data_IF_374027668975
#
_entry.id   IF_374027668975
#
_cell.length_a   1.000
_cell.length_b   1.000
_cell.length_c   1.000
_cell.angle_alpha   90.00
_cell.angle_beta   90.00
_cell.angle_gamma   90.00
#
_symmetry.space_group_name_H-M   'P 1'
#
loop_
_entity.id
_entity.type
_entity.pdbx_description
1 polymer ?
#
# COMPACT_ATOMS: atom_id res chain seq x y z
N UNK A 1 -27.25 34.91 46.28
CA UNK A 1 -25.69 34.46 46.67
C UNK A 1 -25.54 33.12 45.36
N UNK A 2 -25.31 33.46 44.39
CA UNK A 2 -24.31 32.53 43.67
C UNK A 2 -25.27 31.43 42.51
N UNK A 3 -25.89 32.07 41.72
CA UNK A 3 -25.78 30.89 40.38
C UNK A 3 -25.06 30.29 39.96
N UNK A 4 -25.57 28.75 40.08
CA UNK A 4 -24.85 27.56 39.52
C UNK A 4 -24.91 27.65 38.12
N UNK A 5 -24.45 27.71 37.07
CA UNK A 5 -24.57 27.36 35.87
C UNK A 5 -24.30 26.23 35.63
N UNK A 6 -25.55 26.30 34.92
CA UNK A 6 -25.76 24.51 34.52
C UNK A 6 -25.55 25.04 32.21
N UNK A 7 -23.64 24.66 32.14
CA UNK A 7 -23.93 24.98 31.01
C UNK A 7 -24.17 23.74 30.06
N UNK A 8 -25.21 23.81 29.06
CA UNK A 8 -25.50 22.60 28.24
C UNK A 8 -24.29 23.11 27.36
N UNK A 9 -23.40 21.47 27.03
CA UNK A 9 -22.86 21.84 26.61
C UNK A 9 -23.95 20.67 25.10
N UNK A 10 -24.04 21.59 24.44
CA UNK A 10 -24.96 21.11 22.79
C UNK A 10 -23.29 20.52 22.42
N UNK A 11 -23.34 19.63 21.92
CA UNK A 11 -22.47 18.84 20.82
C UNK A 11 -23.74 19.21 19.70
N UNK A 12 -22.82 20.32 19.36
CA UNK A 12 -23.00 21.19 17.71
C UNK A 12 -22.44 19.67 16.97
N UNK A 13 -23.02 18.47 16.78
CA UNK A 13 -22.82 17.56 15.63
C UNK A 13 -23.15 18.28 14.34
N UNK A 14 -21.47 19.05 13.81
CA UNK A 14 -21.70 19.37 12.53
C UNK A 14 -22.14 18.09 11.55
N UNK A 15 -22.93 17.45 11.83
CA UNK A 15 -23.23 17.01 10.26
C UNK A 15 -23.24 18.10 9.11
N UNK A 16 -21.73 18.02 8.91
CA UNK A 16 -21.27 18.31 7.21
C UNK A 16 -22.50 17.20 6.59
N UNK A 17 -22.86 17.26 6.13
CA UNK A 17 -23.58 16.81 5.03
C UNK A 17 -22.78 17.28 3.91
N UNK A 18 -21.64 16.28 4.11
CA UNK A 18 -20.52 16.14 2.59
C UNK A 18 -21.77 15.59 2.02
N UNK A 19 -22.11 16.46 0.81
CA UNK A 19 -22.40 15.73 -0.77
C UNK A 19 -20.67 14.98 -0.97
N UNK A 20 -20.84 14.10 -0.16
CA UNK A 20 -20.55 12.62 -0.97
C UNK A 20 -21.20 12.64 -2.70
N UNK A 21 -20.46 13.55 -3.40
CA UNK A 21 -20.47 13.68 -4.49
C UNK A 21 -19.49 12.04 -4.87
N UNK A 22 -20.54 11.08 -5.04
CA UNK A 22 -20.11 9.92 -5.05
C UNK A 22 -19.72 9.72 -6.69
N UNK A 23 -18.23 9.72 -6.50
CA UNK A 23 -18.09 9.61 -7.77
C UNK A 23 -17.64 8.55 -8.36
N UNK A 24 -18.56 8.30 -9.20
CA UNK A 24 -19.43 7.00 -10.12
C UNK A 24 -18.60 6.88 -11.70
N UNK A 25 -18.48 5.98 -11.96
CA UNK A 25 -18.36 5.97 -13.47
C UNK A 25 -19.43 6.37 -14.37
N UNK A 26 -19.00 7.72 -15.04
CA UNK A 26 -20.12 8.14 -15.83
C UNK A 26 -19.70 7.60 -17.49
N UNK A 27 -20.93 6.99 -18.11
CA UNK A 27 -21.42 6.71 -19.62
C UNK A 27 -21.86 8.21 -20.76
N UNK A 28 -21.06 8.56 -21.60
CA UNK A 28 -21.32 9.47 -22.46
C UNK A 28 -21.54 8.75 -23.58
N UNK A 29 -22.69 8.78 -24.05
CA UNK A 29 -23.23 7.85 -25.16
C UNK A 29 -23.75 9.09 -26.25
N UNK A 30 -22.95 8.92 -27.46
CA UNK A 30 -23.19 8.93 -28.39
C UNK A 30 -24.01 8.77 -29.46
N UNK A 31 -25.28 9.51 -29.76
CA UNK A 31 -26.26 8.53 -30.54
C UNK A 31 -26.54 8.79 -31.79
N UNK A 32 -25.88 8.49 -32.59
CA UNK A 32 -25.96 8.49 -34.40
C UNK A 32 -27.43 9.05 -34.78
N UNK A 33 -28.72 9.01 -33.88
CA UNK A 33 -30.06 9.21 -34.50
C UNK A 33 -30.15 10.67 -34.14
N UNK A 34 -29.19 11.35 -33.03
CA UNK A 34 -29.64 12.33 -31.89
C UNK A 34 -28.65 13.19 -32.63
N UNK A 35 -27.01 12.86 -31.91
CA UNK A 35 -25.66 13.55 -31.91
C UNK A 35 -25.11 13.46 -33.37
N UNK A 36 -25.44 14.93 -34.03
CA UNK A 36 -24.87 14.97 -35.70
C UNK A 36 -23.49 15.89 -35.71
N UNK A 37 -22.12 15.90 -35.96
CA UNK A 37 -21.32 16.32 -36.67
C UNK A 37 -20.82 16.27 -37.96
N UNK A 38 -19.89 17.43 -38.38
CA UNK A 38 -18.49 17.57 -39.49
C UNK A 38 -17.08 16.95 -38.41
N UNK A 39 -16.12 16.29 -38.83
CA UNK A 39 -15.46 15.92 -38.08
C UNK A 39 -14.88 16.04 -36.74
N UNK A 40 -15.80 16.12 -36.01
CA UNK A 40 -15.70 15.95 -34.75
C UNK A 40 -17.05 16.06 -33.93
N UNK A 41 -17.50 15.49 -32.82
CA UNK A 41 -18.47 15.54 -32.16
C UNK A 41 -17.92 15.76 -30.58
N UNK A 42 -18.75 16.34 -29.50
CA UNK A 42 -18.27 16.67 -28.39
C UNK A 42 -19.55 16.60 -27.49
N UNK A 43 -19.64 15.80 -26.61
CA UNK A 43 -20.36 15.95 -25.29
C UNK A 43 -19.98 15.00 -24.00
N UNK A 44 -20.08 15.68 -22.99
CA UNK A 44 -20.22 15.53 -21.76
C UNK A 44 -18.81 15.41 -21.61
N UNK A 45 -18.16 16.39 -21.81
CA UNK A 45 -16.31 16.48 -21.67
C UNK A 45 -15.75 15.54 -22.31
N UNK A 46 -16.41 14.61 -23.17
CA UNK A 46 -15.79 13.71 -24.45
C UNK A 46 -15.95 14.48 -25.22
N UNK A 47 -14.74 14.33 -26.41
CA UNK A 47 -14.69 14.57 -27.94
C UNK A 47 -14.20 13.28 -28.53
N UNK A 48 -14.91 12.72 -29.71
CA UNK A 48 -14.47 11.79 -30.64
C UNK A 48 -13.98 12.43 -32.05
N UNK A 49 -13.09 13.17 -32.00
CA UNK A 49 -12.25 13.77 -33.39
C UNK A 49 -12.13 12.51 -34.70
N UNK A 50 -12.10 12.91 -35.86
CA UNK A 50 -11.61 11.62 -37.09
C UNK A 50 -9.97 12.75 -37.64
N UNK A 51 -9.16 12.23 -36.66
CA UNK A 51 -7.57 12.81 -36.65
C UNK A 51 -7.24 12.88 -38.24
N UNK A 52 -7.01 11.55 -38.80
CA UNK A 52 -6.90 11.27 -40.45
C UNK A 52 -7.70 10.77 -41.19
N UNK A 53 -7.79 10.66 -42.25
CA UNK A 53 -8.90 10.15 -43.56
C UNK A 53 -10.05 10.90 -43.38
N UNK A 54 -11.12 9.99 -43.81
CA UNK A 54 -12.31 10.72 -44.24
C UNK A 54 -13.05 9.90 -43.02
N UNK A 55 -14.86 10.59 -42.75
CA UNK A 55 -15.62 10.32 -41.89
C UNK A 55 -16.91 11.17 -41.80
N UNK A 56 -17.72 11.14 -40.95
CA UNK A 56 -18.52 11.80 -41.07
C UNK A 56 -19.39 11.16 -39.37
N UNK A 57 -20.31 12.23 -38.54
CA UNK A 57 -20.81 11.44 -37.55
C UNK A 57 -22.19 11.91 -38.19
N UNK A 58 -22.79 10.98 -39.43
CA UNK A 58 -24.25 10.97 -39.48
C UNK A 58 -25.28 12.05 -39.64
N UNK A 59 -26.18 11.85 -40.15
CA UNK A 59 -27.38 12.77 -40.18
C UNK A 59 -28.83 12.46 -40.20
N UNK A 60 -29.36 12.92 -40.19
CA UNK A 60 -30.99 12.17 -40.08
C UNK A 60 -31.28 11.58 -40.93
N UNK A 61 -30.63 11.68 -42.42
CA UNK A 61 -31.10 10.46 -43.46
C UNK A 61 -30.09 9.34 -42.99
N UNK A 62 -29.05 9.23 -42.60
CA UNK A 62 -28.02 8.27 -42.61
C UNK A 62 -27.82 8.55 -40.88
N UNK A 63 -28.52 7.81 -40.08
CA UNK A 63 -28.45 7.36 -38.77
C UNK A 63 -27.31 6.58 -37.97
N UNK A 64 -25.61 6.75 -38.43
CA UNK A 64 -24.75 6.15 -38.42
C UNK A 64 -23.87 6.87 -38.67
N UNK A 65 -22.30 6.50 -37.60
CA UNK A 65 -21.30 7.48 -38.27
C UNK A 65 -20.56 6.66 -39.00
N UNK A 66 -19.92 7.22 -39.69
CA UNK A 66 -19.25 6.54 -40.94
C UNK A 66 -17.77 6.76 -40.87
N UNK A 67 -16.73 6.30 -40.55
CA UNK A 67 -15.46 5.68 -40.78
C UNK A 67 -14.58 5.05 -41.65
N UNK A 68 -14.15 5.78 -42.75
CA UNK A 68 -13.94 5.55 -44.10
C UNK A 68 -12.39 4.50 -43.49
N UNK A 69 -12.20 3.95 -44.67
CA UNK A 69 -10.96 3.25 -44.28
C UNK A 69 -9.74 3.73 -44.68
N UNK A 70 -8.71 3.79 -43.49
CA UNK A 70 -7.05 4.47 -43.51
C UNK A 70 -7.44 5.84 -42.46
N UNK A 71 -9.04 6.16 -42.01
CA UNK A 71 -8.84 6.82 -41.29
C UNK A 71 -8.64 6.16 -39.59
N UNK A 72 -8.63 7.71 -39.22
CA UNK A 72 -7.65 7.82 -37.55
C UNK A 72 -8.90 8.22 -36.74
N UNK A 73 -9.10 7.68 -35.49
CA UNK A 73 -9.98 8.41 -34.58
C UNK A 73 -9.10 8.67 -33.22
N UNK A 74 -9.14 9.62 -32.76
CA UNK A 74 -9.31 9.59 -31.48
C UNK A 74 -10.20 10.14 -30.19
N UNK A 75 -10.16 9.13 -29.03
CA UNK A 75 -11.65 10.08 -28.64
C UNK A 75 -10.76 9.99 -27.41
N UNK A 76 -10.92 11.58 -27.09
CA UNK A 76 -10.26 12.21 -25.36
C UNK A 76 -11.34 12.45 -24.54
N UNK A 77 -11.21 12.40 -23.28
CA UNK A 77 -11.93 13.17 -22.24
C UNK A 77 -11.35 14.32 -21.13
N UNK A 78 -11.91 15.14 -20.74
CA UNK A 78 -11.55 15.89 -19.86
C UNK A 78 -11.92 16.23 -17.97
N UNK A 79 -13.19 15.06 -18.48
CA UNK A 79 -14.16 14.63 -16.98
C UNK A 79 -13.35 14.00 -16.18
N UNK A 80 -12.00 13.18 -16.87
CA UNK A 80 -11.55 11.73 -16.07
C UNK A 80 -10.72 11.36 -17.14
N UNK A 81 -10.26 9.53 -16.48
CA UNK A 81 -10.01 8.84 -17.70
C UNK A 81 -11.24 8.18 -18.26
N UNK A 82 -10.39 7.21 -19.07
CA UNK A 82 -11.50 6.40 -20.29
C UNK A 82 -11.37 5.31 -19.54
N UNK A 83 -11.86 4.56 -18.80
CA UNK A 83 -12.27 3.30 -18.53
C UNK A 83 -12.05 1.86 -20.11
N UNK A 84 -13.45 2.39 -20.39
CA UNK A 84 -14.29 1.15 -22.06
C UNK A 84 -14.96 2.39 -22.40
N UNK A 85 -14.65 1.73 -23.77
CA UNK A 85 -15.45 2.41 -25.38
C UNK A 85 -16.62 1.46 -25.72
N UNK A 86 -17.57 1.16 -26.17
CA UNK A 86 -18.16 0.96 -26.89
C UNK A 86 -18.22 1.42 -28.25
N UNK A 87 -18.67 0.45 -29.33
CA UNK A 87 -18.95 1.19 -30.74
C UNK A 87 -20.22 0.04 -30.70
N UNK A 88 -21.37 0.60 -30.64
CA UNK A 88 -22.53 -0.64 -31.05
C UNK A 88 -22.84 -0.22 -33.03
N UNK A 89 -22.99 -1.62 -33.21
CA UNK A 89 -23.27 -1.89 -34.95
C UNK A 89 -24.06 -1.63 -35.61
N UNK A 90 -24.08 -0.60 -36.43
CA UNK A 90 -24.91 -0.80 -37.11
C UNK A 90 -25.34 -1.64 -38.54
N UNK A 91 -24.24 -2.37 -39.12
CA UNK A 91 -24.53 -3.23 -39.69
C UNK A 91 -23.12 -4.07 -39.80
N UNK A 92 -23.88 -5.66 -40.17
CA UNK A 92 -22.01 -6.81 -39.84
C UNK A 92 -21.49 -6.31 -41.14
N UNK A 93 -21.54 -5.82 -42.28
CA UNK A 93 -21.20 -5.39 -43.32
C UNK A 93 -19.86 -4.37 -43.12
N UNK A 94 -20.40 -3.82 -42.46
CA UNK A 94 -19.36 -2.13 -41.76
C UNK A 94 -18.78 -2.08 -40.66
N UNK A 95 -18.94 -3.38 -39.72
CA UNK A 95 -18.69 -3.51 -38.43
C UNK A 95 -17.60 -2.50 -37.28
N UNK A 96 -17.72 -2.47 -36.57
CA UNK A 96 -16.34 -2.14 -35.49
C UNK A 96 -15.20 -3.11 -35.40
N UNK A 97 -15.45 -4.64 -35.55
CA UNK A 97 -14.41 -5.50 -36.16
C UNK A 97 -13.37 -5.16 -37.13
N UNK A 98 -13.75 -3.79 -37.93
CA UNK A 98 -13.09 -3.37 -38.99
C UNK A 98 -12.02 -2.15 -38.25
N UNK A 99 -11.56 -2.09 -36.55
CA UNK A 99 -10.69 -1.31 -36.16
C UNK A 99 -8.95 -1.92 -35.60
N UNK A 100 -7.99 -1.13 -35.87
CA UNK A 100 -6.96 -1.69 -35.29
C UNK A 100 -7.34 -0.37 -33.87
N UNK A 101 -6.80 -0.86 -32.68
CA UNK A 101 -6.37 -0.16 -32.00
C UNK A 101 -4.53 -0.18 -31.62
N UNK A 102 -4.91 1.40 -31.35
CA UNK A 102 -3.04 1.87 -31.59
C UNK A 102 -2.70 2.88 -30.41
N UNK A 103 -3.60 2.73 -29.72
CA UNK A 103 -3.05 2.99 -28.42
C UNK A 103 -3.13 1.74 -27.26
N UNK A 104 -2.77 1.70 -26.03
CA UNK A 104 -2.53 0.86 -25.22
C UNK A 104 -4.34 0.17 -24.60
N UNK A 105 -4.35 -1.04 -23.84
CA UNK A 105 -5.60 -1.78 -23.67
C UNK A 105 -5.41 -2.79 -24.47
N UNK A 106 -7.25 -3.29 -24.39
CA UNK A 106 -7.54 -4.16 -25.22
C UNK A 106 -8.69 -4.02 -25.89
N UNK A 107 -8.99 -4.56 -26.75
CA UNK A 107 -10.36 -4.28 -27.76
C UNK A 107 -10.50 -6.01 -28.10
N UNK A 108 -11.84 -5.86 -28.08
CA UNK A 108 -12.18 -7.07 -28.57
C UNK A 108 -13.94 -6.75 -29.26
N UNK A 109 -14.15 -7.48 -30.41
CA UNK A 109 -15.15 -7.73 -31.58
C UNK A 109 -16.25 -8.74 -31.45
N UNK A 110 -17.54 -8.08 -31.11
CA UNK A 110 -18.73 -9.73 -31.05
C UNK A 110 -19.63 -9.32 -32.08
N UNK A 111 -20.37 -9.90 -32.50
CA UNK A 111 -21.72 -9.73 -33.36
C UNK A 111 -22.26 -8.65 -33.89
N UNK A 112 -22.33 -8.05 -32.67
CA UNK A 112 -23.31 -7.08 -32.11
C UNK A 112 -22.33 -5.81 -31.82
N UNK A 113 -21.20 -5.63 -30.87
CA UNK A 113 -20.13 -4.21 -30.59
C UNK A 113 -18.82 -4.70 -30.90
N UNK A 114 -18.04 -3.82 -31.05
CA UNK A 114 -16.74 -3.46 -30.65
C UNK A 114 -16.22 -2.81 -29.07
N UNK A 115 -15.61 -3.75 -28.56
CA UNK A 115 -15.49 -3.24 -27.00
C UNK A 115 -14.21 -2.88 -26.95
N UNK A 116 -13.17 -1.75 -26.55
CA UNK A 116 -12.19 -1.69 -26.06
C UNK A 116 -12.08 -1.56 -24.31
N UNK A 117 -11.85 -2.01 -23.45
CA UNK A 117 -11.22 -1.64 -22.01
C UNK A 117 -9.34 -0.92 -22.04
N UNK A 118 -10.18 -0.39 -20.67
CA UNK A 118 -8.12 0.25 -20.40
C UNK A 118 -7.18 -1.31 -19.88
N UNK A 119 -6.08 -0.70 -19.85
CA UNK A 119 -5.28 -1.54 -19.75
C UNK A 119 -4.52 -1.21 -17.89
N UNK A 120 -5.27 -2.23 -17.11
CA UNK A 120 -5.10 -1.57 -15.39
C UNK A 120 -3.81 -1.65 -14.94
N UNK A 121 -2.07 -2.10 -15.85
CA UNK A 121 -1.29 -2.61 -15.72
C UNK A 121 -0.32 -0.90 -16.02
N UNK A 122 -0.77 -0.69 -16.74
CA UNK A 122 0.05 0.63 -18.05
C UNK A 122 -0.78 2.02 -17.43
N UNK A 123 -1.76 1.91 -16.70
CA UNK A 123 -2.68 3.11 -16.10
C UNK A 123 -3.09 4.00 -16.93
N UNK A 124 -4.11 5.28 -16.19
CA UNK A 124 -5.44 5.59 -16.45
C UNK A 124 -5.11 6.12 -18.18
N UNK A 125 -5.54 6.61 -18.77
CA UNK A 125 -5.47 7.29 -20.43
C UNK A 125 -6.68 7.79 -20.29
N UNK A 126 -6.64 9.42 -20.99
CA UNK A 126 -7.66 10.63 -21.18
C UNK A 126 -7.92 9.87 -22.61
N UNK A 127 -7.12 9.66 -23.23
CA UNK A 127 -6.88 9.10 -24.78
C UNK A 127 -6.97 8.01 -25.30
N UNK A 128 -7.75 7.54 -26.72
CA UNK A 128 -7.76 6.47 -26.88
C UNK A 128 -7.58 6.45 -28.52
N UNK A 129 -7.13 5.76 -29.46
CA UNK A 129 -6.44 5.80 -30.84
C UNK A 129 -7.20 4.79 -31.54
N UNK A 130 -7.30 4.96 -32.07
CA UNK A 130 -8.32 3.85 -33.37
C UNK A 130 -7.80 4.09 -35.05
N UNK A 131 -7.61 3.29 -35.72
CA UNK A 131 -7.63 3.42 -37.09
C UNK A 131 -8.07 2.04 -37.69
N UNK A 132 -8.75 2.66 -38.80
CA UNK A 132 -9.94 2.06 -39.53
C UNK A 132 -9.31 1.09 -40.55
N UNK A 133 -9.03 -0.15 -40.52
CA UNK A 133 -8.49 -0.95 -41.68
C UNK A 133 -9.35 -1.27 -42.63
N UNK A 134 -11.07 -0.73 -42.36
CA UNK A 134 -12.09 -1.32 -43.30
C UNK A 134 -12.88 0.39 -42.86
N UNK A 135 -13.87 0.23 -44.22
CA UNK A 135 -15.19 0.96 -43.23
C UNK A 135 -15.88 0.52 -42.21
N UNK A 136 -16.29 1.61 -41.16
CA UNK A 136 -17.07 1.23 -40.26
C UNK A 136 -17.92 2.16 -39.79
N UNK A 137 -19.26 1.34 -39.71
CA UNK A 137 -21.23 2.24 -39.31
C UNK A 137 -21.24 1.97 -38.24
N UNK A 138 -21.25 2.82 -37.13
CA UNK A 138 -21.58 2.80 -35.49
C UNK A 138 -23.05 3.67 -35.18
N UNK A 139 -23.63 3.16 -35.18
CA UNK A 139 -25.36 3.45 -34.70
C UNK A 139 -24.72 4.10 -33.31
N UNK A 140 -23.94 4.18 -32.05
CA UNK A 140 -23.53 4.74 -31.07
C UNK A 140 -22.39 4.17 -30.90
N UNK A 141 -21.53 5.50 -30.13
CA UNK A 141 -20.68 5.27 -29.26
C UNK A 141 -20.64 5.69 -27.70
N UNK A 142 -20.30 4.34 -26.90
CA UNK A 142 -20.28 4.47 -25.92
C UNK A 142 -18.77 5.10 -24.94
N UNK A 143 -18.51 5.70 -24.04
CA UNK A 143 -17.68 6.20 -23.47
C UNK A 143 -17.21 6.39 -22.00
N UNK A 144 -17.06 5.37 -21.69
CA UNK A 144 -17.32 5.14 -19.94
C UNK A 144 -15.84 6.18 -19.52
N UNK A 145 -16.41 7.36 -18.75
CA UNK A 145 -15.37 7.93 -18.30
C UNK A 145 -15.38 7.43 -16.52
N UNK A 146 -14.16 7.25 -15.77
CA UNK A 146 -14.10 6.86 -14.45
C UNK A 146 -13.72 8.37 -14.26
N UNK A 147 -14.45 8.98 -13.40
CA UNK A 147 -13.49 10.42 -12.37
C UNK A 147 -11.99 10.34 -12.25
N UNK A 148 -10.95 11.04 -12.90
CA UNK A 148 -9.87 10.83 -11.81
C UNK A 148 -10.02 10.99 -10.51
N UNK A 149 -9.71 10.21 -9.94
CA UNK A 149 -8.93 9.82 -8.81
C UNK A 149 -8.18 11.09 -8.31
N UNK A 150 -8.27 11.66 -7.01
CA UNK A 150 -7.06 12.51 -6.97
C UNK A 150 -6.16 11.90 -6.50
N UNK A 151 -5.08 11.64 -7.34
CA UNK A 151 -4.21 10.91 -7.23
C UNK A 151 -3.45 10.79 -5.97
N UNK A 152 -3.81 11.12 -4.62
CA UNK A 152 -3.26 11.37 -3.40
C UNK A 152 -2.07 10.59 -3.97
N UNK A 153 -0.78 11.39 -3.48
CA UNK A 153 0.91 11.04 -3.40
C UNK A 153 1.49 11.20 -1.61
N UNK A 154 1.55 9.89 -1.32
CA UNK A 154 2.23 9.09 0.02
C UNK A 154 3.25 9.03 -0.29
N UNK A 155 3.81 9.19 0.67
CA UNK A 155 5.66 9.35 0.87
C UNK A 155 5.72 8.66 2.29
N UNK A 156 6.17 7.44 2.51
CA UNK A 156 6.73 6.70 3.42
C UNK A 156 7.85 6.67 3.81
N UNK A 157 9.15 7.14 4.78
CA UNK A 157 10.30 7.29 4.40
C UNK A 157 10.42 6.72 5.79
N UNK A 158 11.40 5.71 6.34
CA UNK A 158 11.57 5.38 7.45
C UNK A 158 12.48 6.49 8.71
N UNK A 159 13.37 7.10 7.85
CA UNK A 159 14.08 8.09 7.81
C UNK A 159 13.57 9.41 8.27
N UNK A 160 12.03 9.55 8.14
CA UNK A 160 11.80 10.82 8.88
C UNK A 160 10.71 10.64 10.03
N UNK A 161 11.14 11.47 10.67
CA UNK A 161 10.35 11.29 12.20
C UNK A 161 9.24 11.80 12.33
N UNK A 162 8.21 12.12 10.87
CA UNK A 162 6.97 12.29 10.83
C UNK A 162 6.35 12.04 9.21
N UNK A 163 5.75 11.47 9.03
CA UNK A 163 5.32 10.95 8.02
C UNK A 163 3.75 11.27 7.03
N UNK A 164 3.23 12.21 6.71
CA UNK A 164 1.89 12.73 6.64
C UNK A 164 0.87 11.51 5.97
N UNK A 165 -0.23 10.70 6.54
CA UNK A 165 -0.95 9.83 5.80
C UNK A 165 -2.14 10.00 5.08
N UNK A 166 -2.16 10.40 3.77
CA UNK A 166 -4.01 11.07 3.36
C UNK A 166 -4.53 9.58 2.68
N UNK A 167 -5.66 9.11 3.35
CA UNK A 167 -6.90 8.62 3.50
C UNK A 167 -7.03 8.72 1.82
N UNK A 168 -7.78 6.92 0.95
CA UNK A 168 -7.68 7.48 -0.24
C UNK A 168 -6.86 6.76 -1.20
N UNK A 169 -7.27 6.30 -2.47
CA UNK A 169 -6.90 5.85 -4.08
C UNK A 169 -4.95 6.67 -3.73
N UNK A 170 -4.12 6.26 -3.45
CA UNK A 170 -3.02 6.74 -3.27
C UNK A 170 -1.93 5.93 -4.69
N UNK A 171 -0.95 6.73 -4.89
CA UNK A 171 0.18 5.97 -5.10
C UNK A 171 1.07 6.65 -4.11
N UNK A 172 2.40 5.40 -3.54
CA UNK A 172 2.52 4.86 -2.62
C UNK A 172 3.89 5.43 -3.08
N UNK A 173 5.44 5.98 -2.11
CA UNK A 173 6.55 6.13 -2.31
C UNK A 173 7.26 5.04 -1.34
N UNK A 174 7.64 4.25 -0.91
CA UNK A 174 7.91 3.24 0.67
C UNK A 174 9.78 3.27 0.42
N UNK A 175 10.42 4.52 0.98
CA UNK A 175 11.45 4.25 1.34
C UNK A 175 11.55 3.35 2.79
N UNK A 176 12.24 2.14 2.59
CA UNK A 176 12.66 1.09 3.75
C UNK A 176 13.62 0.46 3.53
N UNK A 177 14.24 0.45 4.57
CA UNK A 177 15.98 -0.49 4.23
C UNK A 177 14.99 -2.20 4.85
N UNK A 178 15.32 -3.04 4.33
CA UNK A 178 15.19 -4.12 5.06
C UNK A 178 16.30 -5.39 5.17
N UNK A 179 16.51 -5.36 6.28
CA UNK A 179 18.26 -7.00 6.69
C UNK A 179 17.68 -7.59 6.19
N UNK A 180 19.00 -8.29 4.88
CA UNK A 180 18.69 -8.94 3.97
C UNK A 180 19.42 -10.67 5.05
N UNK A 181 18.77 -11.68 4.75
CA UNK A 181 18.59 -12.97 5.46
C UNK A 181 17.33 -12.56 6.59
N UNK A 182 17.00 -11.72 6.78
CA UNK A 182 16.57 -11.89 8.23
C UNK A 182 15.12 -11.85 8.30
N UNK A 183 14.56 -12.10 8.93
CA UNK A 183 12.91 -11.29 9.29
C UNK A 183 13.08 -9.99 9.39
N UNK A 184 12.49 -9.26 9.06
CA UNK A 184 11.87 -7.98 9.48
C UNK A 184 10.70 -7.62 9.62
N UNK A 185 9.93 -6.39 10.50
CA UNK A 185 9.02 -6.30 10.89
C UNK A 185 8.15 -5.48 9.58
N UNK A 186 6.90 -5.34 9.09
CA UNK A 186 6.46 -4.46 8.18
C UNK A 186 4.81 -3.99 8.39
N UNK A 187 4.82 -2.92 8.37
CA UNK A 187 2.92 -2.73 8.69
C UNK A 187 2.79 -1.41 7.42
N UNK A 188 1.81 -1.33 6.67
CA UNK A 188 1.21 -0.56 5.56
C UNK A 188 -0.54 0.06 6.08
N UNK A 189 -0.15 1.34 5.21
CA UNK A 189 -2.00 1.63 5.57
C UNK A 189 -2.37 0.89 4.22
N UNK A 190 -2.60 0.01 3.35
CA UNK A 190 -2.98 -0.15 2.58
C UNK A 190 -2.82 -1.85 2.82
N UNK A 191 -3.98 -2.61 1.87
CA UNK A 191 -3.57 -3.88 1.58
C UNK A 191 -2.81 -4.32 0.52
N UNK A 192 -1.96 -5.27 0.36
CA UNK A 192 -1.32 -5.93 -0.33
C UNK A 192 -1.70 -7.52 -0.89
N UNK A 193 -2.15 -7.42 -1.98
CA UNK A 193 -1.76 -9.32 -2.41
C UNK A 193 -1.08 -10.09 -2.78
N UNK A 194 -0.70 -11.29 -2.05
CA UNK A 194 0.23 -12.27 -2.40
C UNK A 194 0.60 -11.65 -3.71
N UNK A 195 0.29 -11.50 -4.70
CA UNK A 195 1.38 -11.11 -6.20
C UNK A 195 1.68 -9.78 -6.20
N UNK A 196 1.10 -8.84 -5.63
CA UNK A 196 1.26 -7.33 -5.13
C UNK A 196 2.72 -7.09 -4.34
N UNK A 197 2.39 -8.45 -3.37
CA UNK A 197 4.14 -8.24 -2.53
C UNK A 197 5.10 -9.14 -3.29
N UNK A 198 4.77 -10.03 -4.04
CA UNK A 198 5.75 -10.36 -5.03
C UNK A 198 6.36 -8.92 -6.26
N UNK A 199 5.58 -8.46 -6.57
CA UNK A 199 5.71 -7.90 -7.23
C UNK A 199 6.28 -6.22 -6.87
N UNK A 200 6.13 -5.96 -5.59
CA UNK A 200 6.93 -4.87 -5.19
C UNK A 200 7.89 -5.07 -4.11
N UNK A 201 8.02 -6.40 -3.05
CA UNK A 201 9.22 -6.45 -3.04
C UNK A 201 10.28 -7.33 -3.48
N UNK A 202 10.14 -8.40 -4.37
CA UNK A 202 10.56 -9.19 -5.26
C UNK A 202 9.94 -10.86 -5.10
N UNK A 203 10.20 -11.57 -6.24
CA UNK A 203 10.13 -13.00 -6.40
C UNK A 203 9.77 -13.95 -5.10
N UNK A 204 11.29 -13.65 -4.63
CA UNK A 204 11.16 -14.55 -3.12
C UNK A 204 10.98 -14.01 -2.00
N UNK A 205 9.88 -12.81 -2.05
CA UNK A 205 9.45 -12.63 -0.34
C UNK A 205 8.71 -13.02 0.41
N UNK A 206 8.49 -13.52 1.67
CA UNK A 206 7.96 -14.53 2.54
C UNK A 206 7.60 -13.35 3.50
N UNK A 207 5.98 -13.75 3.82
CA UNK A 207 5.59 -12.94 4.92
C UNK A 207 5.09 -14.11 5.50
N UNK A 208 5.45 -13.57 7.17
CA UNK A 208 4.77 -14.17 8.05
C UNK A 208 3.40 -13.19 9.06
N UNK A 209 2.60 -14.23 9.12
CA UNK A 209 0.94 -13.30 10.18
C UNK A 209 1.30 -13.54 11.31
N UNK A 210 1.07 -12.78 12.14
CA UNK A 210 1.61 -12.60 13.44
C UNK A 210 -0.05 -13.17 14.15
N UNK A 211 -0.03 -14.80 14.52
CA UNK A 211 -1.50 -15.62 15.31
C UNK A 211 -1.28 -15.43 16.64
N UNK A 212 -0.14 -15.10 17.48
CA UNK A 212 -0.28 -14.71 18.68
C UNK A 212 0.57 -15.32 19.61
N UNK A 213 0.10 -15.39 21.07
CA UNK A 213 2.06 -15.70 22.04
C UNK A 213 1.41 -16.86 22.75
N UNK A 214 1.81 -17.94 22.76
CA UNK A 214 1.84 -19.33 23.05
C UNK A 214 2.60 -19.33 25.00
N UNK A 215 1.59 -19.00 26.09
CA UNK A 215 2.65 -19.38 27.00
C UNK A 215 3.16 -20.58 27.51
N UNK A 216 4.26 -21.30 27.60
CA UNK A 216 4.97 -21.92 27.72
C UNK A 216 4.98 -22.59 29.47
N UNK A 217 5.24 -23.85 29.80
CA UNK A 217 4.81 -24.61 30.92
C UNK A 217 6.19 -23.84 32.07
N UNK A 218 7.15 -23.18 31.33
CA UNK A 218 8.18 -22.63 32.03
C UNK A 218 7.65 -21.03 32.62
N UNK A 219 6.70 -20.51 31.83
CA UNK A 219 5.89 -19.60 32.32
C UNK A 219 6.71 -17.92 31.14
N UNK A 220 8.08 -18.86 30.06
CA UNK A 220 8.27 -17.92 29.08
C UNK A 220 6.99 -18.26 27.71
N UNK A 221 7.47 -16.89 27.09
CA UNK A 221 6.07 -16.85 25.78
C UNK A 221 7.02 -17.21 24.57
N UNK A 222 5.89 -17.70 24.04
CA UNK A 222 6.43 -17.64 22.09
C UNK A 222 5.75 -17.13 21.41
N UNK A 223 5.55 -15.85 20.61
CA UNK A 223 5.33 -15.25 19.94
C UNK A 223 5.28 -15.85 18.47
N UNK A 224 4.24 -16.51 18.33
CA UNK A 224 3.62 -17.23 16.57
C UNK A 224 3.86 -16.62 15.50
N UNK A 225 3.88 -17.30 14.84
CA UNK A 225 3.88 -16.75 13.03
C UNK A 225 3.48 -17.58 12.20
N UNK A 226 2.25 -17.47 11.39
CA UNK A 226 2.48 -18.41 10.12
C UNK A 226 2.43 -17.86 8.68
N UNK A 227 2.99 -18.56 8.28
CA UNK A 227 3.37 -18.09 6.84
C UNK A 227 2.17 -17.74 6.26
N UNK A 228 2.46 -16.48 5.68
CA UNK A 228 0.91 -15.91 4.86
C UNK A 228 0.89 -16.14 3.42
N UNK A 229 -0.07 -16.51 2.81
CA UNK A 229 -0.75 -16.58 1.67
C UNK A 229 -1.78 -15.88 0.92
N UNK A 230 -1.96 -14.96 1.84
CA UNK A 230 -2.68 -14.16 1.29
C UNK A 230 -2.19 -12.47 1.19
N UNK A 231 -1.37 -12.12 1.11
CA UNK A 231 -0.72 -11.39 1.17
C UNK A 231 -0.28 -10.41 2.50
N UNK A 232 -0.71 -8.80 2.71
CA UNK A 232 -0.79 -8.00 3.56
C UNK A 232 -1.76 -7.23 3.76
N UNK A 233 -2.28 -6.88 4.97
CA UNK A 233 -3.65 -6.37 5.67
C UNK A 233 -3.12 -5.15 6.06
N UNK A 234 -3.46 -4.02 5.77
CA UNK A 234 -3.76 -2.81 6.05
C UNK A 234 -3.79 -2.69 7.36
N UNK A 235 -2.52 -2.02 8.07
CA UNK A 235 -2.70 -1.65 9.54
C UNK A 235 -2.75 -2.51 10.05
N UNK A 236 -1.92 -4.06 9.89
CA UNK A 236 -2.15 -5.22 10.42
C UNK A 236 -0.69 -5.50 10.14
N UNK A 237 0.40 -5.29 11.45
CA UNK A 237 1.68 -6.25 11.49
C UNK A 237 1.83 -7.06 10.70
N UNK A 238 3.39 -7.32 10.06
CA UNK A 238 3.40 -9.28 9.73
C UNK A 238 5.67 -8.72 9.91
N UNK A 239 5.82 -9.78 9.83
CA UNK A 239 7.51 -10.27 9.24
C UNK A 239 7.45 -10.74 7.74
N UNK A 240 8.37 -9.95 7.31
CA UNK A 240 8.74 -10.00 6.07
C UNK A 240 10.12 -10.26 5.91
N UNK A 241 10.62 -11.18 4.50
CA UNK A 241 11.88 -11.40 4.40
C UNK A 241 11.96 -11.59 2.87
N UNK A 242 13.55 -11.60 2.65
CA UNK A 242 14.06 -11.76 1.43
C UNK A 242 13.58 -11.08 0.06
N UNK A 243 13.69 -9.64 0.58
CA UNK A 243 12.99 -8.74 -0.48
C UNK A 243 14.33 -8.19 -1.41
N UNK A 244 14.33 -8.02 -2.59
CA UNK A 244 15.02 -6.89 -2.96
C UNK A 244 15.36 -5.82 -2.60
N UNK A 245 16.74 -5.41 -2.28
CA UNK A 245 17.11 -4.14 -2.13
C UNK A 245 16.73 -2.73 -3.07
N UNK A 246 15.50 -1.82 -2.75
CA UNK A 246 15.37 -1.30 -3.28
C UNK A 246 15.75 0.34 -2.67
N UNK A 247 16.50 1.64 -3.41
CA UNK A 247 16.01 2.69 -2.72
C UNK A 247 14.46 3.18 -2.37
N UNK A 248 13.90 2.67 -3.11
CA UNK A 248 11.99 3.36 -3.06
C UNK A 248 11.06 2.07 -3.69
N UNK A 249 10.29 1.74 -2.75
CA UNK A 249 9.49 0.57 -3.45
C UNK A 249 8.41 1.70 -3.71
N UNK A 250 8.05 1.36 -5.29
CA UNK A 250 7.00 2.42 -5.85
C UNK A 250 5.74 1.28 -6.09
N UNK A 251 4.16 1.80 -5.37
CA UNK A 251 3.05 1.11 -5.21
C UNK A 251 1.76 1.78 -6.04
N UNK A 252 0.90 1.94 -6.77
CA UNK A 252 0.31 2.30 -7.32
C UNK A 252 -0.73 1.97 -6.65
N UNK A 253 -1.66 3.15 -7.11
CA UNK A 253 -3.08 2.89 -6.80
C UNK A 253 -3.70 2.13 -5.65
N UNK A 254 -3.43 2.25 -4.53
CA UNK A 254 -3.57 1.81 -3.44
C UNK A 254 -4.67 2.23 -2.85
N UNK A 255 -5.70 1.91 -1.65
CA UNK A 255 -6.43 2.39 -1.04
C UNK A 255 -6.10 2.28 0.46
N UNK A 256 -5.24 3.79 0.73
CA UNK A 256 -4.37 3.73 1.88
C UNK A 256 -5.82 4.23 2.80
N UNK A 257 -5.61 3.40 3.96
CA UNK A 257 -6.32 3.98 5.08
C UNK A 257 -5.68 4.69 6.15
N UNK A 258 -6.33 5.45 6.77
CA UNK A 258 -5.75 6.26 8.67
C UNK A 258 -6.00 5.03 9.93
N UNK A 259 -5.53 4.09 10.14
CA UNK A 259 -6.13 3.62 11.32
C UNK A 259 -4.80 3.09 11.67
N UNK A 260 -5.12 2.91 13.57
CA UNK A 260 -4.01 2.43 14.28
C UNK A 260 -3.30 1.19 13.47
N UNK A 261 -2.18 0.72 13.44
CA UNK A 261 -1.21 -0.30 13.07
C UNK A 261 -1.35 -0.74 14.01
N UNK A 262 -1.72 -1.64 14.53
CA UNK A 262 -2.07 -3.13 15.46
C UNK A 262 -2.80 -4.06 15.16
N UNK A 263 -1.90 -5.22 15.61
CA UNK A 263 -2.63 -6.68 15.40
C UNK A 263 -2.86 -6.68 17.29
N UNK A 264 -4.11 -6.93 17.91
CA UNK A 264 -4.49 -7.20 19.05
C UNK A 264 -4.61 -8.80 19.71
N UNK A 265 -3.88 -9.26 20.13
CA UNK A 265 -3.69 -10.60 20.32
C UNK A 265 -3.49 -10.89 21.93
N UNK A 266 -3.99 -11.83 22.18
CA UNK A 266 -4.36 -12.11 23.75
C UNK A 266 -2.27 -12.72 24.05
N UNK A 267 -2.05 -12.15 25.22
CA UNK A 267 -0.77 -11.91 25.92
C UNK A 267 0.35 -10.71 25.36
N UNK A 268 0.21 -10.30 23.81
CA UNK A 268 0.86 -9.45 23.22
C UNK A 268 0.80 -8.89 21.84
N UNK A 269 0.33 -7.75 22.36
CA UNK A 269 -0.37 -7.18 20.60
C UNK A 269 0.91 -6.72 19.68
N UNK A 270 0.59 -6.75 18.44
CA UNK A 270 1.83 -6.30 17.85
C UNK A 270 1.68 -5.05 17.23
N UNK A 271 2.36 -4.00 17.52
CA UNK A 271 2.08 -2.36 17.17
C UNK A 271 3.04 -2.03 16.67
N UNK A 272 2.65 -1.58 15.51
CA UNK A 272 3.13 -0.90 14.07
C UNK A 272 3.37 0.67 14.49
N UNK A 273 4.03 1.71 13.61
CA UNK A 273 3.83 2.90 13.72
C UNK A 273 4.27 3.53 12.17
N UNK A 274 3.50 4.36 11.38
CA UNK A 274 3.65 5.35 10.55
C UNK A 274 4.84 6.71 10.72
N UNK A 275 5.55 7.17 11.67
CA UNK A 275 5.59 8.07 12.44
C UNK A 275 6.75 7.47 13.49
N UNK A 276 8.39 8.41 13.31
CA UNK A 276 9.17 7.74 14.96
C UNK A 276 8.41 8.19 16.15
N UNK A 277 8.38 6.68 16.91
CA UNK A 277 7.90 6.48 18.14
C UNK A 277 8.63 6.16 19.01
N UNK A 278 8.86 6.85 20.18
CA UNK A 278 9.51 6.05 21.16
C UNK A 278 8.78 4.95 21.71
N UNK A 279 9.41 3.41 21.73
CA UNK A 279 9.34 2.35 22.56
C UNK A 279 9.07 2.80 23.90
N UNK A 280 8.17 1.94 24.49
CA UNK A 280 8.13 1.72 26.02
C UNK A 280 8.95 0.57 26.77
N UNK A 281 9.19 1.38 28.01
CA UNK A 281 10.14 -0.01 28.62
C UNK A 281 9.39 -1.23 28.66
N UNK A 282 9.77 -2.23 28.30
CA UNK A 282 9.76 -3.56 28.13
C UNK A 282 9.17 -4.52 26.75
N UNK A 283 8.64 -3.36 26.14
CA UNK A 283 8.30 -3.62 24.47
C UNK A 283 9.78 -4.50 23.94
N UNK A 284 8.99 -5.36 23.21
CA UNK A 284 10.23 -6.30 22.47
C UNK A 284 10.15 -5.73 21.05
N UNK A 285 11.48 -5.71 20.09
CA UNK A 285 11.40 -5.42 19.09
C UNK A 285 12.86 -6.08 18.57
N UNK A 286 12.82 -6.17 17.08
CA UNK A 286 14.10 -6.43 15.86
C UNK A 286 14.81 -5.31 15.98
N UNK A 287 15.84 -5.00 16.36
CA UNK A 287 16.85 -3.73 15.79
C UNK A 287 17.51 -4.29 14.77
N UNK A 288 18.35 -3.20 14.53
CA UNK A 288 19.28 -2.70 13.08
C UNK A 288 19.76 -4.11 12.84
N UNK A 289 20.68 -4.59 14.38
CA UNK A 289 21.72 -5.83 13.96
C UNK A 289 21.01 -7.74 13.93
N UNK A 290 19.65 -7.47 13.60
CA UNK A 290 18.90 -8.35 13.72
C UNK A 290 18.62 -8.99 14.91
N UNK A 291 18.81 -8.86 15.90
CA UNK A 291 18.71 -9.34 17.16
C UNK A 291 17.48 -8.64 17.83
N UNK A 292 16.63 -9.83 18.52
CA UNK A 292 15.40 -9.70 19.47
C UNK A 292 15.36 -9.02 20.42
N UNK A 293 15.49 -7.82 20.75
CA UNK A 293 15.34 -6.86 22.32
C UNK A 293 14.58 -6.81 23.21
N UNK A 294 14.54 -6.56 24.22
CA UNK A 294 13.98 -5.91 24.93
C UNK A 294 13.79 -3.99 25.48
N UNK A 295 13.09 -3.41 24.95
CA UNK A 295 13.32 -2.21 25.09
C UNK A 295 13.55 -1.70 26.56
N UNK A 296 14.56 -0.62 26.52
CA UNK A 296 14.54 0.12 27.82
C UNK A 296 13.98 1.76 27.93
N UNK A 297 12.97 1.60 26.88
CA UNK A 297 12.26 2.98 26.47
C UNK A 297 12.82 4.12 26.27
N UNK A 298 13.77 4.03 25.16
CA UNK A 298 14.55 4.95 24.74
C UNK A 298 14.74 5.23 23.22
N UNK A 299 14.62 3.37 23.39
CA UNK A 299 14.90 3.35 21.75
C UNK A 299 14.03 3.78 20.76
N UNK A 300 14.29 4.49 19.38
CA UNK A 300 13.03 4.70 18.63
C UNK A 300 12.66 3.70 17.46
N UNK A 301 11.09 3.89 17.31
CA UNK A 301 10.19 2.64 16.43
C UNK A 301 10.16 3.64 15.56
N UNK A 302 11.10 3.43 14.08
CA UNK A 302 10.79 4.11 12.82
C UNK A 302 9.61 3.86 12.26
N UNK A 303 9.20 4.42 10.94
CA UNK A 303 8.33 4.68 10.26
C UNK A 303 8.20 3.05 9.88
N UNK A 304 6.80 2.24 9.41
CA UNK A 304 6.67 1.12 9.03
C UNK A 304 6.89 -0.47 9.48
N UNK A 305 7.85 0.32 11.05
CA UNK A 305 8.26 -0.77 11.78
C UNK A 305 7.16 -1.52 12.56
N UNK A 306 7.45 -2.03 13.37
CA UNK A 306 6.75 -2.67 14.36
C UNK A 306 7.17 -3.31 15.63
N UNK A 307 6.77 -3.17 16.91
CA UNK A 307 7.00 -3.93 18.39
C UNK A 307 6.03 -4.84 19.06
N UNK A 308 6.27 -5.28 19.69
CA UNK A 308 5.53 -6.58 20.33
C UNK A 308 5.12 -6.25 22.07
N UNK A 309 3.81 -5.66 22.41
CA UNK A 309 3.80 -4.75 23.74
C UNK A 309 3.15 -6.05 24.32
N UNK A 310 3.23 -6.59 25.61
CA UNK A 310 2.87 -7.03 26.75
C UNK A 310 1.29 -7.17 27.24
N UNK A 311 0.30 -7.63 27.08
CA UNK A 311 -1.28 -6.75 27.70
C UNK A 311 -0.83 -7.80 28.83
N UNK A 312 0.11 -8.64 29.56
CA UNK A 312 -0.14 -9.33 30.73
C UNK A 312 -0.19 -8.37 31.89
N UNK A 313 -1.22 -8.66 32.78
CA UNK A 313 -1.11 -7.98 33.67
C UNK A 313 -0.08 -8.50 35.37
N UNK A 314 1.07 -8.06 35.71
CA UNK A 314 1.91 -8.42 36.44
C UNK A 314 3.13 -9.57 36.16
N UNK A 315 4.05 -8.79 35.72
CA UNK A 315 5.21 -8.94 35.61
C UNK A 315 6.05 -8.82 34.41
N UNK A 316 6.90 -7.69 34.51
CA UNK A 316 7.88 -6.87 33.73
C UNK A 316 8.72 -7.26 32.87
N UNK A 317 9.10 -8.46 33.10
CA UNK A 317 10.31 -9.36 32.54
C UNK A 317 9.78 -10.68 32.07
N UNK A 318 9.29 -10.75 30.71
CA UNK A 318 8.59 -12.23 30.03
C UNK A 318 9.99 -12.50 29.72
N UNK A 319 10.39 -13.75 29.63
CA UNK A 319 11.21 -14.54 28.73
C UNK A 319 10.40 -14.98 27.24
N UNK A 320 10.64 -14.42 26.63
CA UNK A 320 9.97 -14.10 25.33
C UNK A 320 10.86 -14.75 23.94
N UNK A 321 10.31 -15.14 23.08
CA UNK A 321 10.81 -16.20 21.66
C UNK A 321 9.87 -16.12 20.60
N UNK A 322 10.76 -15.97 19.16
CA UNK A 322 9.70 -15.83 18.04
C UNK A 322 9.81 -17.21 17.71
N UNK A 323 9.08 -17.66 16.64
CA UNK A 323 8.98 -18.81 15.95
C UNK A 323 7.56 -18.28 14.49
N UNK A 324 8.01 -19.00 13.79
CA UNK A 324 7.57 -18.83 12.45
C UNK A 324 7.29 -20.23 11.68
N UNK A 325 6.06 -20.72 11.47
CA UNK A 325 5.35 -22.02 11.49
C UNK A 325 6.43 -22.88 12.48
N UNK A 326 5.61 -24.31 12.66
CA UNK A 326 6.33 -24.65 13.68
C UNK A 326 7.35 -25.80 13.34
N UNK A 327 8.33 -24.95 12.29
CA UNK A 327 9.71 -25.41 11.96
C UNK A 327 10.56 -24.23 12.97
N UNK A 328 11.52 -24.87 13.96
CA UNK A 328 12.03 -24.59 14.92
C UNK A 328 13.71 -24.13 14.82
N UNK A 329 12.86 -22.65 14.16
CA UNK A 329 14.31 -21.53 13.91
C UNK A 329 13.68 -20.43 14.78
N UNK A 330 13.29 -21.25 16.55
CA UNK A 330 13.27 -20.23 17.35
C UNK A 330 14.22 -19.52 17.74
N UNK A 331 14.27 -17.91 17.78
CA UNK A 331 15.02 -17.22 18.07
C UNK A 331 15.45 -17.38 19.71
N UNK A 332 16.38 -18.18 20.09
CA UNK A 332 16.37 -18.31 21.40
C UNK A 332 17.05 -17.50 22.42
N UNK A 333 17.13 -16.33 21.87
CA UNK A 333 17.73 -15.17 23.03
C UNK A 333 17.24 -13.87 22.51
N UNK A 334 16.80 -13.72 23.90
CA UNK A 334 16.56 -12.08 24.12
C UNK A 334 17.31 -11.09 24.38
N UNK A 335 18.09 -9.84 23.90
CA UNK A 335 18.93 -9.55 23.98
C UNK A 335 18.14 -7.90 25.08
N UNK A 336 18.87 -7.75 25.82
CA UNK A 336 19.12 -6.31 26.59
C UNK A 336 19.95 -5.14 25.81
N UNK A 337 19.66 -4.10 25.21
CA UNK A 337 20.06 -3.56 24.81
C UNK A 337 20.91 -2.68 26.45
N UNK A 338 22.19 -2.73 25.64
CA UNK A 338 22.95 -2.51 27.15
C UNK A 338 23.00 -1.19 27.34
N UNK A 339 22.26 -0.76 29.01
CA UNK A 339 22.82 0.61 29.39
C UNK A 339 23.83 1.12 28.95
N UNK A 340 24.29 2.39 28.78
CA UNK A 340 25.65 2.33 29.09
C UNK A 340 26.12 2.14 30.58
N UNK A 341 26.45 1.65 30.87
CA UNK A 341 26.35 1.42 32.79
C UNK A 341 27.91 1.06 32.73
N UNK A 342 28.65 2.33 33.71
CA UNK A 342 29.89 2.41 34.08
C UNK A 342 29.90 1.23 34.68
N UNK A 343 30.93 0.42 33.96
CA UNK A 343 30.60 -0.97 34.19
C UNK A 343 31.79 -1.36 35.63
N UNK A 344 31.32 -1.57 36.40
CA UNK A 344 31.94 -2.31 37.60
C UNK A 344 32.77 -3.18 37.47
N UNK A 345 34.20 -2.92 37.49
CA UNK A 345 35.42 -3.59 37.50
C UNK A 345 35.49 -4.38 38.95
N UNK A 346 36.11 -5.20 39.13
CA UNK A 346 36.62 -5.48 40.47
C UNK A 346 38.11 -6.42 39.74
N UNK A 347 39.12 -6.29 40.51
CA UNK A 347 40.43 -7.22 40.49
C UNK A 347 40.04 -8.56 41.22
N UNK A 348 41.25 -9.61 40.48
CA UNK A 348 41.29 -10.96 41.77
C UNK A 348 40.97 -11.29 42.97
N UNK A 349 41.20 -9.92 43.44
CA UNK A 349 41.25 -9.86 45.13
C UNK A 349 39.74 -9.36 45.49
N UNK A 350 39.20 -9.04 44.81
CA UNK A 350 37.28 -8.48 44.78
C UNK A 350 37.54 -7.01 45.12
N UNK A 351 38.37 -6.21 45.29
CA UNK A 351 38.55 -4.94 45.07
C UNK A 351 37.75 -4.30 43.49
N UNK A 352 37.29 -2.97 43.73
CA UNK A 352 36.87 -2.58 42.75
C UNK A 352 37.80 -1.43 42.31
N UNK A 353 37.83 -1.79 40.95
CA UNK A 353 39.05 -0.77 39.99
C UNK A 353 37.89 -0.20 39.30
N UNK A 354 39.22 1.34 38.16
CA UNK A 354 38.48 1.88 37.56
C UNK A 354 38.99 1.35 36.26
N UNK A 355 38.82 1.82 35.11
CA UNK A 355 39.20 1.35 33.58
C UNK A 355 40.66 2.08 33.17
N UNK A 356 41.33 2.39 34.39
CA UNK A 356 42.64 2.13 34.02
C UNK A 356 43.48 1.67 34.86
N UNK A 357 43.09 0.57 35.49
CA UNK A 357 43.45 -0.91 36.12
C UNK A 357 44.33 -1.86 34.90
N UNK A 358 45.45 -2.27 35.23
CA UNK A 358 46.62 -3.14 34.57
C UNK A 358 46.11 -4.68 35.03
N UNK A 359 46.12 -5.75 33.71
CA UNK A 359 45.78 -6.94 35.10
C UNK A 359 44.27 -7.25 34.65
N UNK A 360 44.34 -8.59 34.88
CA UNK A 360 43.30 -9.56 35.04
C UNK A 360 41.91 -8.65 35.90
N UNK A 361 41.08 -8.23 35.37
CA UNK A 361 39.53 -7.82 35.70
C UNK A 361 38.89 -8.88 35.53
N UNK A 362 37.57 -8.76 36.67
CA UNK A 362 36.06 -9.14 36.73
C UNK A 362 35.13 -8.03 36.18
N UNK A 363 34.73 -8.08 35.24
CA UNK A 363 34.10 -6.93 34.65
C UNK A 363 32.52 -7.92 34.13
N UNK A 364 31.03 -7.65 34.74
CA UNK A 364 29.80 -8.74 34.63
C UNK A 364 30.34 -9.89 34.52
N UNK A 365 30.82 -10.16 35.51
CA UNK A 365 31.41 -11.77 35.88
C UNK A 365 31.67 -12.37 34.83
N UNK A 366 32.64 -12.04 33.97
CA UNK A 366 33.65 -12.49 32.73
C UNK A 366 35.24 -11.80 33.54
N UNK A 367 35.96 -12.41 33.25
CA UNK A 367 37.09 -13.04 33.51
C UNK A 367 37.97 -11.83 32.03
N UNK A 368 38.48 -10.85 31.94
CA UNK A 368 38.82 -9.84 30.84
C UNK A 368 40.62 -9.50 31.87
N UNK A 369 41.07 -9.57 30.51
CA UNK A 369 42.62 -9.44 30.72
C UNK A 369 42.94 -8.17 29.93
N UNK A 370 43.15 -6.61 30.85
CA UNK A 370 43.44 -5.66 30.75
C UNK A 370 45.23 -5.01 30.11
N UNK A 371 45.23 -4.94 28.80
CA UNK A 371 46.70 -4.99 28.57
C UNK A 371 46.63 -3.23 29.25
N UNK A 372 48.06 -3.01 29.02
CA UNK A 372 49.24 -1.70 29.36
C UNK A 372 48.89 -1.01 28.18
#
# INVERSE_FOLDING_TARGET
MIKNNFIKLSVLSFCLWGVSNAIFAKDVVFDASKDHKYLFITKDEVTINICEGNGDFGNKDYPFYTFKKDSKIKITSCGGHISKIIFTWKDKKSGPGHVNLISTGTYNDNETEGVWTEDTEIGATDTVNFEMYSIVHTASITVTIEPDTINIKNTIDEDKPFNPITAGISDVSLRRTFNANAWNTLVLPFDLSAEQVLKTFGTNTKIADYIGAKRQQDGSYTLCFEVSTTGIKANTPVFIRDTEDKESYEIHRVTVTNQPPISLKSGFDFIGTYNETKLNVNDYFISSDNKFYQANGTEPLKATHAAFRSSVQNGSNHKVRLSVSEQTTAIKNVFRPQASADHIMYNLSGQRVNTTFKGIIICEGKKIVQKP
#
